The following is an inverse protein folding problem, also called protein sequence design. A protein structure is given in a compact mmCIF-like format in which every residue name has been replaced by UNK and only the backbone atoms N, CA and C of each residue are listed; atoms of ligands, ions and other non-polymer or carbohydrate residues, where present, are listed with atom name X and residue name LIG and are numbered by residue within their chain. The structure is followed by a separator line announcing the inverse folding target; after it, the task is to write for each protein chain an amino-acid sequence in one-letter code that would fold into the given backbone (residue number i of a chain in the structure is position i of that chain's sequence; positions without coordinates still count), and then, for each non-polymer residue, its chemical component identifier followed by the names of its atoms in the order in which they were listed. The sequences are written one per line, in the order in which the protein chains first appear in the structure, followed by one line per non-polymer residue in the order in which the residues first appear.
data_IF_799545509319
#
_entry.id   IF_799545509319
#
_cell.length_a   1.000
_cell.length_b   1.000
_cell.length_c   1.000
_cell.angle_alpha   90.00
_cell.angle_beta   90.00
_cell.angle_gamma   90.00
#
_symmetry.space_group_name_H-M   'P 1'
#
loop_
_entity.id
_entity.type
_entity.pdbx_description
1 polymer ?
#
# COMPACT_ATOMS: atom_id res chain seq x y z
N UNK A 1 -18.18 3.95 -5.98
CA UNK A 1 -18.35 3.41 -7.08
C UNK A 1 -18.09 4.27 -8.04
N UNK A 2 -16.75 4.83 -8.13
CA UNK A 2 -16.03 6.07 -8.64
C UNK A 2 -15.58 5.88 -9.71
N UNK A 3 -15.20 4.23 -9.77
CA UNK A 3 -13.91 3.91 -10.96
C UNK A 3 -14.61 3.20 -12.18
N UNK A 4 -15.87 3.07 -12.17
CA UNK A 4 -16.46 2.35 -13.44
C UNK A 4 -17.13 3.27 -14.39
N UNK A 5 -17.55 4.48 -14.27
CA UNK A 5 -17.76 5.84 -15.07
C UNK A 5 -16.31 5.71 -15.95
N UNK A 6 -15.28 6.64 -15.22
CA UNK A 6 -14.14 6.80 -15.19
C UNK A 6 -13.18 5.86 -15.97
N UNK A 7 -13.64 4.37 -16.04
CA UNK A 7 -12.61 3.22 -16.82
C UNK A 7 -13.32 3.21 -18.45
N UNK A 8 -14.94 3.77 -18.31
CA UNK A 8 -15.43 3.89 -19.44
C UNK A 8 -15.09 4.78 -20.41
N UNK A 9 -15.04 6.00 -19.95
CA UNK A 9 -14.74 7.16 -20.42
C UNK A 9 -13.13 7.54 -20.65
N UNK A 10 -12.36 6.49 -19.93
CA UNK A 10 -11.36 6.50 -20.54
C UNK A 10 -11.00 5.12 -21.96
N UNK A 11 -11.97 4.75 -22.05
CA UNK A 11 -11.66 3.26 -23.06
C UNK A 11 -12.44 3.63 -23.91
N UNK A 12 -13.47 4.91 -24.07
CA UNK A 12 -14.11 5.37 -25.52
C UNK A 12 -13.30 6.91 -25.82
N UNK A 13 -12.39 7.37 -25.06
CA UNK A 13 -11.13 7.99 -25.31
C UNK A 13 -9.93 7.44 -26.15
N UNK A 14 -9.42 6.48 -25.22
CA UNK A 14 -8.51 5.46 -26.18
C UNK A 14 -9.09 5.23 -27.33
N UNK A 15 -10.21 5.06 -27.61
CA UNK A 15 -11.16 4.37 -28.71
C UNK A 15 -10.87 5.56 -29.99
N UNK A 16 -10.88 7.08 -29.62
CA UNK A 16 -10.78 7.79 -30.72
C UNK A 16 -9.90 8.26 -30.63
N UNK A 17 -8.96 8.69 -29.75
CA UNK A 17 -7.74 9.36 -29.41
C UNK A 17 -6.84 8.69 -30.36
N UNK A 18 -6.73 6.92 -30.23
CA UNK A 18 -5.17 6.55 -30.37
C UNK A 18 -5.38 6.01 -32.15
N UNK A 19 -4.45 6.11 -32.93
CA UNK A 19 -4.51 5.45 -34.43
C UNK A 19 -4.75 3.95 -33.79
N UNK A 20 -5.34 3.67 -35.04
CA UNK A 20 -5.20 2.02 -34.61
C UNK A 20 -4.05 1.38 -35.11
N UNK A 21 -3.33 0.65 -33.84
CA UNK A 21 -2.35 -0.24 -34.06
C UNK A 21 -2.36 -0.84 -35.39
N UNK A 22 -1.24 -1.25 -36.02
CA UNK A 22 -0.87 -1.55 -37.02
C UNK A 22 -0.44 -2.97 -36.46
N UNK A 23 -1.14 -4.19 -36.94
CA UNK A 23 -0.85 -5.51 -36.36
C UNK A 23 0.44 -5.86 -36.73
N UNK A 24 1.25 -5.85 -35.77
CA UNK A 24 2.51 -6.71 -35.30
C UNK A 24 1.48 -8.26 -35.04
N UNK A 25 1.99 -9.44 -35.99
CA UNK A 25 1.26 -10.79 -35.50
C UNK A 25 0.47 -10.69 -34.54
N UNK A 26 -1.04 -10.82 -33.78
CA UNK A 26 -1.06 -11.02 -32.94
C UNK A 26 -0.98 -12.80 -32.04
N UNK A 27 0.06 -11.74 -30.87
CA UNK A 27 0.25 -12.88 -30.08
C UNK A 27 -1.41 -13.49 -29.14
N UNK A 28 -1.54 -14.60 -29.18
CA UNK A 28 -2.35 -14.90 -28.36
C UNK A 28 -2.73 -14.54 -26.98
N UNK A 29 -3.56 -14.11 -27.08
CA UNK A 29 -4.49 -13.03 -25.71
C UNK A 29 -4.16 -14.30 -24.68
N UNK A 30 -3.71 -14.31 -23.66
CA UNK A 30 -4.51 -15.30 -22.68
C UNK A 30 -5.35 -15.07 -21.77
N UNK A 31 -6.86 -15.06 -22.42
CA UNK A 31 -7.91 -15.13 -21.67
C UNK A 31 -7.96 -16.23 -20.56
N UNK A 32 -7.45 -16.96 -20.62
CA UNK A 32 -7.20 -18.15 -19.22
C UNK A 32 -6.81 -17.96 -18.08
N UNK A 33 -5.38 -17.02 -18.19
CA UNK A 33 -4.60 -16.02 -17.32
C UNK A 33 -5.50 -15.08 -16.85
N UNK A 34 -5.99 -14.17 -17.72
CA UNK A 34 -7.03 -13.24 -17.23
C UNK A 34 -8.41 -13.35 -16.01
N UNK A 35 -8.87 -14.61 -16.61
CA UNK A 35 -10.20 -15.17 -15.96
C UNK A 35 -9.68 -16.24 -14.58
N UNK A 36 -8.09 -16.01 -14.35
CA UNK A 36 -8.04 -17.45 -13.50
C UNK A 36 -7.04 -15.96 -12.10
N UNK A 37 -6.38 -14.65 -12.77
CA UNK A 37 -5.57 -13.61 -12.10
C UNK A 37 -6.80 -12.50 -11.75
N UNK A 38 -7.73 -12.46 -12.66
CA UNK A 38 -8.58 -10.54 -11.84
C UNK A 38 -9.83 -11.36 -10.92
N UNK A 39 -10.27 -12.07 -10.99
CA UNK A 39 -11.51 -12.63 -9.82
C UNK A 39 -10.20 -13.16 -8.56
N UNK A 40 -9.39 -14.33 -8.78
CA UNK A 40 -8.49 -14.29 -8.08
C UNK A 40 -7.78 -13.49 -6.50
N UNK A 41 -7.58 -11.93 -7.57
CA UNK A 41 -6.98 -11.15 -7.42
C UNK A 41 -8.00 -10.10 -6.24
N UNK A 42 -9.14 -9.66 -6.80
CA UNK A 42 -10.12 -9.23 -6.34
C UNK A 42 -10.77 -10.36 -5.04
N UNK A 43 -11.16 -11.53 -4.90
CA UNK A 43 -11.41 -12.53 -3.87
C UNK A 43 -10.40 -12.14 -2.62
N UNK A 44 -9.03 -12.24 -3.01
CA UNK A 44 -8.19 -12.55 -2.12
C UNK A 44 -8.05 -10.92 -1.43
N UNK A 45 -7.91 -9.79 -1.86
CA UNK A 45 -7.84 -8.70 -1.53
C UNK A 45 -9.19 -8.14 -0.95
N UNK A 46 -10.61 -8.70 -1.26
CA UNK A 46 -11.53 -8.74 -0.43
C UNK A 46 -11.19 -9.51 0.94
N UNK A 47 -11.06 -10.70 1.08
CA UNK A 47 -10.59 -11.40 2.08
C UNK A 47 -10.01 -10.62 2.93
N UNK A 48 -8.58 -10.22 2.65
CA UNK A 48 -8.06 -9.65 3.30
C UNK A 48 -8.34 -8.20 4.31
N UNK A 49 -9.03 -7.35 3.07
CA UNK A 49 -9.27 -5.88 3.63
C UNK A 49 -10.50 -5.88 4.20
N UNK A 50 -11.73 -7.09 4.50
CA UNK A 50 -12.21 -7.40 5.50
C UNK A 50 -11.84 -7.83 6.70
N UNK A 51 -10.43 -7.85 6.83
CA UNK A 51 -9.97 -8.84 8.39
C UNK A 51 -10.08 -7.08 9.21
N UNK A 52 -10.04 -5.86 9.08
CA UNK A 52 -10.31 -5.27 10.23
C UNK A 52 -11.61 -4.50 10.73
N UNK A 53 -12.57 -4.58 9.72
CA UNK A 53 -13.90 -4.56 9.80
C UNK A 53 -14.51 -5.98 11.08
N UNK A 54 -13.89 -7.00 10.54
CA UNK A 54 -14.40 -8.72 11.45
C UNK A 54 -13.28 -8.45 12.55
N UNK A 55 -12.08 -7.96 12.73
CA UNK A 55 -11.60 -7.88 14.17
C UNK A 55 -10.58 -9.42 14.13
N UNK A 56 -10.77 -10.11 13.40
CA UNK A 56 -10.46 -11.16 13.05
C UNK A 56 -10.07 -12.38 12.06
N UNK A 57 -8.85 -12.38 11.58
CA UNK A 57 -8.24 -12.97 10.32
C UNK A 57 -9.23 -14.65 10.34
N UNK A 58 -9.27 -15.14 11.27
CA UNK A 58 -9.87 -16.28 11.61
C UNK A 58 -11.59 -16.54 11.06
N UNK A 59 -11.96 -15.42 10.71
CA UNK A 59 -13.24 -15.09 10.58
C UNK A 59 -13.46 -15.50 8.95
N UNK A 60 -14.51 -16.68 9.22
CA UNK A 60 -14.50 -17.83 7.93
C UNK A 60 -15.13 -16.81 6.72
N UNK A 61 -15.56 -15.48 6.73
CA UNK A 61 -16.03 -14.29 5.99
C UNK A 61 -14.61 -14.28 5.25
N UNK A 62 -13.56 -13.89 5.59
CA UNK A 62 -12.27 -13.55 5.35
C UNK A 62 -11.42 -14.63 5.30
N UNK A 63 -11.40 -15.61 5.84
CA UNK A 63 -10.66 -16.95 5.23
C UNK A 63 -10.98 -17.50 4.11
N UNK A 64 -12.26 -17.89 3.73
CA UNK A 64 -12.68 -18.59 2.62
C UNK A 64 -12.09 -17.24 1.63
N UNK A 65 -12.87 -16.22 1.41
CA UNK A 65 -11.71 -15.68 0.16
C UNK A 65 -10.42 -15.37 0.23
N UNK A 66 -10.15 -15.50 1.16
CA UNK A 66 -8.28 -15.09 1.01
C UNK A 66 -7.85 -16.20 0.67
N UNK A 67 -8.40 -17.58 1.30
CA UNK A 67 -7.75 -18.88 0.59
C UNK A 67 -8.28 -18.93 -0.58
N UNK A 68 -9.56 -19.04 -1.46
CA UNK A 68 -9.90 -18.97 -2.62
C UNK A 68 -9.37 -18.10 -3.76
N UNK A 69 -9.23 -17.10 -2.99
CA UNK A 69 -8.55 -16.19 -3.98
C UNK A 69 -6.65 -16.31 -3.79
N UNK A 70 -5.95 -16.58 -3.24
CA UNK A 70 -4.62 -17.06 -2.98
C UNK A 70 -4.65 -18.75 -3.99
N UNK A 71 -5.42 -19.45 -3.93
CA UNK A 71 -5.85 -20.62 -4.80
C UNK A 71 -5.71 -19.94 -6.70
N UNK A 72 -6.31 -19.36 -6.52
CA UNK A 72 -6.84 -18.97 -7.88
C UNK A 72 -5.47 -18.10 -8.84
N UNK A 73 -4.82 -17.71 -7.58
CA UNK A 73 -3.55 -16.89 -7.51
C UNK A 73 -2.49 -17.72 -8.29
N UNK A 74 -2.61 -18.86 -7.20
CA UNK A 74 -1.63 -20.64 -7.42
C UNK A 74 -1.36 -20.97 -8.69
N UNK A 75 -3.13 -21.15 -8.81
CA UNK A 75 -3.71 -22.23 -10.51
C UNK A 75 -3.07 -20.98 -11.36
N UNK A 76 -3.22 -19.49 -11.57
CA UNK A 76 -2.58 -18.79 -12.62
C UNK A 76 -1.03 -19.22 -12.80
N UNK A 77 -0.03 -18.55 -11.44
CA UNK A 77 1.06 -19.15 -11.39
C UNK A 77 1.50 -20.50 -11.98
N UNK A 78 0.66 -21.62 -11.51
CA UNK A 78 1.03 -22.37 -12.43
C UNK A 78 0.98 -22.94 -13.77
N UNK A 79 -0.61 -21.98 -14.08
CA UNK A 79 -0.93 -22.27 -15.65
C UNK A 79 -0.07 -21.51 -16.36
N UNK A 80 0.58 -19.99 -15.98
CA UNK A 80 1.41 -19.32 -16.51
C UNK A 80 3.08 -20.50 -17.10
N UNK A 81 3.87 -20.76 -15.70
CA UNK A 81 4.66 -22.21 -15.70
C UNK A 81 4.48 -23.12 -16.36
N UNK A 82 3.50 -23.64 -16.50
CA UNK A 82 3.67 -24.69 -16.99
C UNK A 82 3.11 -24.91 -18.60
N UNK A 83 2.31 -23.77 -19.18
CA UNK A 83 1.53 -23.61 -20.28
C UNK A 83 1.04 -22.84 -20.95
N UNK A 84 2.19 -21.75 -21.53
CA UNK A 84 2.15 -20.81 -22.51
C UNK A 84 3.41 -20.16 -22.85
N UNK A 85 3.15 -20.11 -24.47
CA UNK A 85 4.37 -19.88 -25.43
C UNK A 85 4.33 -18.07 -25.45
N UNK A 86 3.37 -17.41 -24.35
CA UNK A 86 3.30 -16.35 -24.32
C UNK A 86 2.43 -15.69 -23.28
N UNK A 87 2.95 -16.10 -22.21
CA UNK A 87 2.51 -15.84 -20.70
C UNK A 87 1.99 -14.52 -20.48
N UNK A 88 0.73 -14.05 -20.00
CA UNK A 88 0.73 -12.66 -19.78
C UNK A 88 1.59 -12.28 -18.32
N UNK A 89 2.11 -13.18 -17.37
CA UNK A 89 3.25 -12.74 -16.60
C UNK A 89 4.57 -13.29 -17.35
N UNK A 90 5.58 -12.78 -17.71
CA UNK A 90 6.80 -13.71 -18.23
C UNK A 90 7.79 -13.39 -17.19
N UNK A 91 7.56 -14.70 -16.41
CA UNK A 91 8.54 -14.74 -14.94
C UNK A 91 9.97 -14.97 -15.10
N UNK A 92 10.46 -14.34 -16.42
CA UNK A 92 12.02 -14.36 -16.92
C UNK A 92 12.57 -13.08 -17.00
N UNK A 93 11.81 -12.02 -17.19
CA UNK A 93 12.04 -10.70 -16.01
C UNK A 93 12.20 -10.47 -15.28
N UNK A 94 12.07 -11.89 -14.18
CA UNK A 94 12.96 -12.26 -12.85
C UNK A 94 14.29 -12.02 -12.61
N UNK A 95 14.65 -12.59 -13.96
CA UNK A 95 16.48 -13.24 -14.30
C UNK A 95 16.89 -11.97 -14.52
N UNK A 96 16.35 -10.29 -15.08
CA UNK A 96 17.14 -9.32 -14.89
C UNK A 96 17.05 -9.35 -13.29
N UNK A 97 18.18 -8.65 -12.71
CA UNK A 97 18.48 -8.23 -11.51
C UNK A 97 17.76 -7.39 -10.92
N UNK A 98 17.82 -5.94 -12.01
CA UNK A 98 17.54 -4.82 -12.36
C UNK A 98 15.59 -5.06 -11.94
N UNK A 99 14.77 -5.59 -12.72
CA UNK A 99 13.38 -6.23 -12.27
C UNK A 99 13.11 -6.64 -11.57
N UNK A 100 14.22 -7.34 -11.04
CA UNK A 100 13.76 -8.44 -9.47
C UNK A 100 13.95 -7.26 -8.21
N UNK A 101 14.65 -6.46 -7.95
CA UNK A 101 15.14 -5.84 -7.20
C UNK A 101 14.17 -4.50 -7.35
N UNK A 102 13.93 -3.58 -8.41
CA UNK A 102 12.72 -2.61 -8.39
C UNK A 102 11.62 -3.11 -7.67
N UNK A 103 11.00 -4.84 -8.24
CA UNK A 103 9.97 -5.36 -7.73
C UNK A 103 10.08 -5.73 -6.63
N UNK A 104 11.20 -6.31 -6.01
CA UNK A 104 10.61 -6.47 -4.33
C UNK A 104 11.14 -5.21 -3.92
N UNK A 105 11.63 -4.21 -4.20
CA UNK A 105 11.66 -2.56 -3.36
C UNK A 105 10.06 -2.24 -3.56
N UNK A 106 9.41 -2.30 -4.53
CA UNK A 106 8.01 -2.01 -4.39
C UNK A 106 7.16 -2.68 -3.63
N UNK A 107 7.61 -3.44 -3.74
CA UNK A 107 6.74 -4.78 -3.07
C UNK A 107 6.48 -4.24 -1.13
N UNK A 108 7.91 -4.38 -1.09
CA UNK A 108 8.33 -4.31 0.45
C UNK A 108 8.23 -3.02 0.70
N UNK A 109 8.00 -2.26 0.39
CA UNK A 109 7.63 -0.77 0.38
C UNK A 109 6.42 -0.44 0.26
N UNK A 110 4.99 -1.36 -0.12
CA UNK A 110 3.66 -1.50 -0.77
C UNK A 110 3.45 -2.12 0.62
N UNK A 111 3.86 -3.41 0.90
CA UNK A 111 3.82 -3.72 2.69
C UNK A 111 3.93 -2.59 3.70
N UNK A 112 4.83 -1.79 4.19
CA UNK A 112 4.99 -1.08 4.66
C UNK A 112 3.50 0.37 4.88
N UNK A 113 3.86 1.00 3.22
CA UNK A 113 3.07 2.02 3.44
C UNK A 113 1.32 1.81 3.25
N UNK A 114 1.34 0.79 2.69
CA UNK A 114 -0.39 0.43 2.89
C UNK A 114 -0.50 0.11 4.28
N UNK A 115 0.13 -0.82 5.11
CA UNK A 115 0.17 -0.98 6.23
C UNK A 115 -0.50 0.50 6.96
N UNK A 116 0.49 1.42 6.92
CA UNK A 116 0.56 2.52 7.72
C UNK A 116 -1.16 3.42 7.28
N UNK A 117 -1.48 3.36 6.36
CA UNK A 117 -2.47 3.67 5.73
C UNK A 117 -3.78 3.74 6.72
N UNK A 118 -3.81 2.49 6.91
CA UNK A 118 -4.85 1.84 7.48
C UNK A 118 -4.76 2.65 9.32
N UNK A 119 -3.45 2.34 9.46
CA UNK A 119 -3.56 3.16 11.37
C UNK A 119 -3.42 4.50 11.41
N UNK A 120 -2.84 5.54 10.54
CA UNK A 120 -3.45 6.88 10.30
C UNK A 120 -4.94 7.76 10.94
N UNK A 121 -6.14 7.42 9.56
CA UNK A 121 -7.04 7.63 10.20
C UNK A 121 -7.83 6.84 11.52
N UNK A 122 -7.23 5.64 11.49
CA UNK A 122 -7.74 4.94 12.83
C UNK A 122 -7.29 5.21 13.89
N UNK A 123 -5.83 6.18 13.86
CA UNK A 123 -5.40 6.86 15.33
C UNK A 123 -6.29 8.21 15.71
N UNK A 124 -6.52 8.77 14.03
CA UNK A 124 -7.19 9.96 15.05
C UNK A 124 -8.47 9.79 15.20
N UNK A 125 -9.30 9.32 14.78
CA UNK A 125 -10.56 8.62 15.06
C UNK A 125 -10.67 7.80 16.45
N UNK A 126 -10.00 6.94 16.85
CA UNK A 126 -9.91 6.25 18.25
C UNK A 126 -9.08 6.59 19.27
N UNK A 127 -8.09 7.34 19.24
CA UNK A 127 -7.54 8.26 19.91
C UNK A 127 -7.39 9.32 20.08
N UNK A 128 -7.41 10.06 19.15
CA UNK A 128 -7.76 11.68 19.36
C UNK A 128 -9.26 12.17 19.16
N UNK A 129 -10.49 11.21 18.80
CA UNK A 129 -12.09 10.96 18.98
C UNK A 129 -12.30 11.69 17.95
N UNK A 130 -11.47 12.14 16.54
CA UNK A 130 -11.96 12.88 15.65
C UNK A 130 -12.93 12.33 14.66
N UNK A 131 -14.04 13.01 13.99
CA UNK A 131 -14.56 12.83 13.25
C UNK A 131 -14.01 12.17 11.89
N UNK A 132 -14.66 10.96 10.89
CA UNK A 132 -13.87 11.08 9.91
C UNK A 132 -13.45 12.41 8.94
N UNK A 133 -14.47 13.11 8.89
CA UNK A 133 -14.51 14.13 8.18
C UNK A 133 -13.21 14.97 8.23
N UNK A 134 -12.90 15.41 9.75
CA UNK A 134 -11.44 15.87 10.27
C UNK A 134 -10.68 15.20 10.09
N UNK A 135 -10.25 13.74 10.14
CA UNK A 135 -9.02 13.13 10.09
C UNK A 135 -8.85 13.13 8.64
N UNK A 136 -9.86 13.23 7.46
CA UNK A 136 -9.46 13.52 6.40
C UNK A 136 -8.80 14.50 6.07
N UNK A 137 -8.95 16.04 6.20
CA UNK A 137 -8.55 17.19 6.64
C UNK A 137 -7.16 16.91 7.06
N UNK A 138 -6.89 16.14 7.86
CA UNK A 138 -5.75 15.73 8.90
C UNK A 138 -4.47 15.04 7.45
N UNK A 139 -5.47 14.28 7.10
CA UNK A 139 -4.22 13.17 5.75
C UNK A 139 -3.90 14.85 4.02
N UNK A 140 -4.41 15.59 4.09
CA UNK A 140 -4.59 16.67 2.90
C UNK A 140 -2.66 17.37 3.20
N UNK A 141 -2.20 17.34 3.99
CA UNK A 141 -0.76 17.61 4.00
C UNK A 141 0.06 16.26 3.64
N UNK A 142 -0.41 15.51 3.53
CA UNK A 142 0.54 14.38 2.85
C UNK A 142 -0.04 14.18 1.29
N UNK A 143 -1.00 14.87 0.88
CA UNK A 143 -1.24 15.02 -0.41
C UNK A 143 -0.53 15.80 -1.43
N UNK A 144 -0.59 16.65 -0.22
CA UNK A 144 -0.18 18.22 -0.97
C UNK A 144 1.51 17.60 -1.00
N UNK A 145 1.81 17.41 0.04
CA UNK A 145 3.69 16.26 0.00
C UNK A 145 4.02 16.02 -1.35
N UNK A 146 2.88 15.11 -1.43
CA UNK A 146 3.27 14.42 -3.01
C UNK A 146 3.18 14.71 -4.42
N UNK A 147 1.73 15.60 -4.58
CA UNK A 147 1.90 17.08 -5.48
C UNK A 147 2.96 18.04 -5.57
N UNK A 148 3.58 17.91 -4.94
CA UNK A 148 4.85 19.13 -5.09
C UNK A 148 5.96 17.98 -5.48
N UNK A 149 6.14 16.75 -4.32
CA UNK A 149 7.31 15.93 -5.25
C UNK A 149 7.37 15.24 -6.43
N UNK A 150 6.28 15.29 -6.71
CA UNK A 150 6.02 14.15 -8.47
C UNK A 150 6.56 14.87 -9.61
N UNK A 151 7.06 16.04 -9.60
CA UNK A 151 7.65 17.04 -10.82
C UNK A 151 8.92 17.09 -10.30
N UNK A 152 9.47 17.60 -9.06
CA UNK A 152 10.73 17.40 -8.74
C UNK A 152 11.21 16.08 -9.05
N UNK A 153 10.66 14.58 -8.70
CA UNK A 153 11.48 13.71 -8.63
C UNK A 153 11.57 13.22 -10.23
N UNK A 154 10.12 13.45 -10.75
CA UNK A 154 10.27 13.22 -12.74
C UNK A 154 11.71 14.10 -13.34
N UNK A 155 11.56 15.15 -12.83
CA UNK A 155 12.99 16.53 -13.38
C UNK A 155 14.20 15.61 -12.56
N UNK A 156 14.31 15.70 -11.73
CA UNK A 156 15.77 14.79 -10.80
C UNK A 156 15.68 13.16 -11.68
N UNK A 157 15.17 12.90 -11.92
CA UNK A 157 14.46 11.63 -12.37
C UNK A 157 15.88 11.22 -13.62
N UNK A 158 15.32 12.25 -14.89
CA UNK A 158 15.91 12.64 -16.08
C UNK A 158 17.26 13.06 -15.60
N UNK A 159 17.43 13.17 -14.77
CA UNK A 159 19.15 13.92 -14.69
C UNK A 159 20.06 13.67 -13.91
N UNK A 160 19.71 12.57 -12.80
CA UNK A 160 20.28 11.89 -11.85
C UNK A 160 20.00 9.71 -11.53
N UNK A 161 19.32 10.02 -12.60
CA UNK A 161 19.09 8.17 -12.68
C UNK A 161 17.70 8.43 -11.19
N UNK A 162 16.98 7.03 -11.19
CA UNK A 162 15.99 6.49 -10.44
C UNK A 162 16.76 6.32 -9.02
N UNK A 163 17.34 5.49 -9.08
CA UNK A 163 18.23 4.40 -7.89
C UNK A 163 18.57 5.78 -6.55
N UNK A 164 18.74 6.76 -7.09
CA UNK A 164 19.52 8.18 -6.20
C UNK A 164 18.00 8.41 -5.70
N UNK A 165 16.67 8.29 -6.27
CA UNK A 165 15.47 9.74 -5.69
C UNK A 165 14.92 8.57 -5.10
N UNK A 166 14.65 7.99 -5.65
CA UNK A 166 14.02 6.07 -4.63
C UNK A 166 14.71 6.33 -2.78
N UNK A 167 15.83 6.41 -3.09
CA UNK A 167 17.07 6.21 -1.91
C UNK A 167 16.38 7.73 -0.80
N UNK A 168 16.19 8.49 -1.30
CA UNK A 168 15.60 9.50 -0.71
C UNK A 168 14.42 9.48 -0.29
N UNK A 169 13.39 8.99 -1.09
CA UNK A 169 11.95 8.86 -1.16
C UNK A 169 11.62 8.36 -0.52
N UNK A 170 12.48 7.18 -0.17
CA UNK A 170 12.18 5.68 0.82
C UNK A 170 12.51 6.95 2.67
N UNK A 171 13.63 7.25 2.32
CA UNK A 171 14.12 7.94 3.48
C UNK A 171 13.60 8.90 4.29
N UNK A 172 13.15 9.57 3.63
CA UNK A 172 11.53 11.15 3.56
C UNK A 172 10.31 10.10 4.06
N UNK A 173 10.10 9.05 3.70
CA UNK A 173 8.72 8.01 3.96
C UNK A 173 9.13 7.46 5.81
N UNK A 174 10.37 7.37 5.64
CA UNK A 174 10.81 6.22 6.86
C UNK A 174 10.65 7.94 8.32
N UNK A 175 11.30 8.77 7.80
CA UNK A 175 11.58 9.75 8.75
C UNK A 175 10.22 10.59 8.83
N UNK A 176 8.90 10.68 8.14
CA UNK A 176 7.50 11.45 8.34
C UNK A 176 6.77 10.40 9.00
N UNK A 177 7.26 9.03 8.90
CA UNK A 177 6.08 8.05 9.36
C UNK A 177 6.88 7.59 10.93
N UNK A 178 8.35 8.17 10.91
CA UNK A 178 9.20 8.33 12.35
C UNK A 178 8.59 9.37 13.15
N UNK A 179 8.61 10.13 12.39
CA UNK A 179 7.94 11.49 12.97
C UNK A 179 6.61 11.23 13.10
N UNK A 180 5.75 10.78 12.79
CA UNK A 180 4.38 10.16 13.32
C UNK A 180 4.64 9.32 14.40
N UNK A 181 5.33 8.33 14.15
CA UNK A 181 4.83 7.51 15.49
C UNK A 181 5.86 7.88 17.09
N UNK A 182 6.44 8.74 16.96
CA UNK A 182 7.26 9.50 17.67
C UNK A 182 6.34 10.75 18.24
N UNK A 183 5.45 11.40 17.54
CA UNK A 183 4.35 12.49 18.20
C UNK A 183 3.25 11.60 18.88
N UNK A 184 2.92 10.39 18.44
CA UNK A 184 2.35 9.40 18.72
C UNK A 184 2.50 8.96 20.38
N UNK A 185 4.07 8.41 20.19
CA UNK A 185 4.55 8.01 21.89
C UNK A 185 4.70 9.22 22.65
N UNK A 186 4.82 10.14 22.20
CA UNK A 186 4.99 11.41 22.87
C UNK A 186 3.23 11.92 23.69
N UNK A 187 2.07 11.37 22.81
CA UNK A 187 1.06 12.32 23.03
C UNK A 187 0.90 13.68 23.10
N UNK A 188 1.89 14.06 22.21
CA UNK A 188 2.06 15.72 22.14
C UNK A 188 1.10 16.18 21.53
N UNK A 189 0.28 17.11 22.23
CA UNK A 189 -1.24 17.52 21.93
C UNK A 189 -0.76 18.72 20.42
N UNK A 190 -0.91 18.04 19.15
CA UNK A 190 -1.41 18.81 18.24
C UNK A 190 -0.61 19.55 17.59
N UNK A 191 0.95 19.46 18.14
CA UNK A 191 1.67 20.33 17.60
C UNK A 191 2.17 20.16 15.68
N UNK A 192 2.95 21.55 15.16
CA UNK A 192 3.05 21.18 13.86
C UNK A 192 3.83 19.94 13.46
N UNK A 193 3.95 19.34 14.27
CA UNK A 193 5.50 18.31 14.43
C UNK A 193 3.99 17.08 13.51
N UNK A 194 2.97 16.91 13.14
CA UNK A 194 1.93 16.06 12.97
C UNK A 194 1.84 16.22 11.47
N UNK A 195 1.13 17.39 11.19
CA UNK A 195 1.32 17.81 9.61
C UNK A 195 2.59 18.02 8.74
N UNK A 196 3.70 18.46 9.77
CA UNK A 196 5.04 18.53 8.96
C UNK A 196 5.33 16.67 8.08
N UNK A 197 5.28 16.03 9.51
CA UNK A 197 5.56 14.74 9.35
C UNK A 197 4.44 13.53 8.46
N UNK A 198 3.77 14.14 8.23
CA UNK A 198 2.30 14.20 7.14
C UNK A 198 2.96 13.95 5.86
N UNK A 199 3.73 16.06 5.95
CA UNK A 199 3.96 16.42 4.34
C UNK A 199 4.87 15.70 4.44
N UNK A 200 5.88 15.40 5.08
CA UNK A 200 7.83 14.96 4.55
C UNK A 200 7.06 13.27 3.99
N UNK A 201 6.22 12.70 4.81
CA UNK A 201 5.81 11.07 4.03
C UNK A 201 5.17 11.38 2.90
N UNK A 202 4.66 12.43 2.62
CA UNK A 202 3.80 12.79 1.44
C UNK A 202 4.73 12.94 0.38
N UNK A 203 5.91 13.70 0.60
CA UNK A 203 6.97 14.05 -0.51
C UNK A 203 7.59 12.81 -0.73
N UNK A 204 8.14 11.98 0.22
CA UNK A 204 9.02 10.78 0.36
C UNK A 204 8.06 9.60 -0.69
N UNK A 205 6.79 10.13 -0.89
CA UNK A 205 5.95 8.83 -1.77
C UNK A 205 5.85 9.70 -3.24
N UNK A 206 5.89 10.67 -3.48
CA UNK A 206 5.77 11.42 -4.63
C UNK A 206 7.29 11.18 -5.58
N UNK A 207 8.10 10.72 -4.67
CA UNK A 207 9.65 10.76 -4.79
C UNK A 207 9.87 9.16 -5.04
N UNK A 208 9.24 8.54 -4.56
CA UNK A 208 9.37 6.86 -4.55
C UNK A 208 8.85 6.75 -5.82
N UNK A 209 7.15 6.69 -5.69
CA UNK A 209 6.53 5.65 -6.06
C UNK A 209 6.87 5.98 -8.17
N UNK A 210 6.88 7.31 -8.66
CA UNK A 210 7.10 7.88 -9.94
C UNK A 210 8.26 7.09 -10.76
N UNK A 211 9.42 7.46 -9.90
CA UNK A 211 10.69 6.47 -10.08
C UNK A 211 10.95 5.30 -10.25
N UNK A 212 9.97 4.86 -9.52
CA UNK A 212 9.89 3.06 -9.38
C UNK A 212 9.02 2.66 -10.37
N UNK A 213 8.20 3.33 -10.52
CA UNK A 213 7.44 2.99 -11.57
C UNK A 213 7.56 3.12 -13.22
N UNK A 214 8.72 4.40 -13.05
CA UNK A 214 9.50 4.13 -14.55
C UNK A 214 10.52 3.39 -14.91
N UNK A 215 11.14 3.15 -13.54
CA UNK A 215 12.39 2.30 -13.86
C UNK A 215 11.65 1.08 -13.94
N UNK A 216 11.29 0.34 -13.67
CA UNK A 216 10.07 -1.05 -13.58
C UNK A 216 9.51 -0.88 -15.20
N UNK A 217 9.15 0.08 -16.02
CA UNK A 217 8.42 0.45 -16.70
C UNK A 217 9.82 0.61 -18.26
N UNK A 218 10.55 1.45 -18.09
CA UNK A 218 11.67 1.88 -18.51
C UNK A 218 12.83 0.64 -18.71
N UNK A 219 12.81 -0.37 -18.01
CA UNK A 219 13.56 -1.40 -18.26
C UNK A 219 12.94 -2.58 -19.25
N UNK A 220 12.04 -2.84 -19.52
CA UNK A 220 11.11 -3.27 -20.36
C UNK A 220 10.89 -3.01 -21.97
N UNK A 221 11.08 -3.91 -22.69
CA UNK A 221 10.76 -3.70 -24.29
C UNK A 221 9.49 -2.84 -24.39
N UNK A 222 9.56 -2.43 -25.68
CA UNK A 222 8.22 -1.50 -25.71
C UNK A 222 7.18 -3.03 -25.73
N UNK A 223 6.79 -3.96 -26.05
CA UNK A 223 5.64 -5.22 -26.64
C UNK A 223 5.99 -5.70 -24.86
N UNK A 224 6.71 -5.50 -24.04
CA UNK A 224 6.80 -6.11 -22.41
C UNK A 224 6.00 -5.07 -21.52
N UNK A 225 6.25 -4.02 -21.90
CA UNK A 225 5.42 -2.77 -20.86
C UNK A 225 4.57 -3.09 -20.32
N UNK A 226 3.36 -3.68 -21.50
CA UNK A 226 2.00 -3.99 -20.44
C UNK A 226 2.23 -5.24 -19.47
N UNK A 227 2.53 -6.55 -19.93
CA UNK A 227 3.04 -7.29 -18.87
C UNK A 227 3.28 -7.16 -17.97
N UNK A 228 4.68 -6.24 -17.99
CA UNK A 228 5.54 -5.61 -17.04
C UNK A 228 4.57 -5.08 -16.14
N UNK A 229 3.81 -3.73 -16.54
CA UNK A 229 3.39 -2.78 -15.58
C UNK A 229 2.13 -3.30 -14.90
N UNK A 230 1.07 -4.89 -15.26
CA UNK A 230 0.65 -5.79 -14.99
C UNK A 230 1.10 -6.60 -13.30
N UNK A 231 2.10 -7.27 -13.74
CA UNK A 231 2.63 -8.07 -12.56
C UNK A 231 3.58 -6.17 -11.93
N UNK A 232 3.69 -5.66 -12.21
CA UNK A 232 3.95 -4.62 -11.15
C UNK A 232 2.97 -4.30 -10.21
N UNK A 233 1.57 -3.89 -10.53
CA UNK A 233 0.23 -3.77 -10.35
C UNK A 233 -0.20 -4.69 -9.25
N UNK A 234 -0.05 -5.94 -9.88
CA UNK A 234 -0.65 -7.27 -8.81
C UNK A 234 0.80 -7.64 -7.59
N UNK A 235 1.71 -7.20 -7.70
CA UNK A 235 2.68 -7.35 -6.50
C UNK A 235 2.77 -5.72 -5.58
N UNK A 236 2.56 -4.73 -6.05
CA UNK A 236 1.63 -3.81 -4.96
C UNK A 236 0.29 -4.22 -4.25
N UNK A 237 -0.27 -5.05 -5.10
CA UNK A 237 -1.75 -5.21 -4.72
C UNK A 237 -1.52 -6.11 -3.58
N UNK A 238 -0.94 -7.03 -4.05
CA UNK A 238 -0.33 -7.83 -3.10
C UNK A 238 0.65 -7.48 -1.79
N UNK A 239 1.10 -7.01 -1.75
CA UNK A 239 2.35 -6.02 -1.11
C UNK A 239 1.65 -5.51 0.26
N UNK A 240 0.64 -4.34 -0.18
CA UNK A 240 -0.14 -3.62 0.31
C UNK A 240 -0.83 -3.90 0.96
N UNK A 241 -2.00 -6.00 0.46
CA UNK A 241 -3.07 -6.21 1.52
C UNK A 241 -2.43 -7.34 2.32
N UNK A 242 -0.98 -7.66 2.19
CA UNK A 242 -0.42 -8.49 3.22
C UNK A 242 0.10 -7.18 4.56
N UNK A 243 0.50 -6.26 3.86
CA UNK A 243 0.75 -5.04 4.72
C UNK A 243 -0.20 -4.92 5.76
N UNK A 244 -1.62 -3.94 5.17
CA UNK A 244 -2.17 -4.05 5.70
C UNK A 244 -3.20 -5.13 6.97
N UNK A 245 -3.00 -6.64 6.71
CA UNK A 245 -3.30 -7.33 7.19
C UNK A 245 -2.38 -7.58 8.72
N UNK A 246 -1.36 -7.88 8.12
CA UNK A 246 -0.08 -7.53 9.11
C UNK A 246 -0.58 -6.26 10.15
N UNK A 247 -0.30 -5.43 9.65
CA UNK A 247 -0.46 -4.39 10.42
C UNK A 247 -1.86 -4.32 11.60
N UNK A 248 -2.84 -4.81 10.84
CA UNK A 248 -4.19 -5.24 11.56
C UNK A 248 -3.88 -6.56 12.96
N UNK A 249 -3.11 -7.16 12.47
CA UNK A 249 -2.96 -8.67 13.64
C UNK A 249 -2.33 -8.16 14.58
N UNK A 250 -1.09 -7.44 14.40
CA UNK A 250 -0.37 -6.31 15.38
C UNK A 250 -1.02 -5.36 16.35
N UNK A 251 -1.49 -4.63 15.74
CA UNK A 251 -2.28 -3.99 16.12
C UNK A 251 -3.53 -4.63 17.41
N UNK A 252 -4.74 -5.72 16.86
CA UNK A 252 -5.59 -6.47 17.18
C UNK A 252 -4.50 -7.14 18.51
N UNK A 253 -3.62 -7.84 18.49
CA UNK A 253 -2.46 -8.41 19.43
C UNK A 253 -2.13 -7.51 20.17
N UNK A 254 -1.87 -5.94 20.29
CA UNK A 254 -1.52 -4.97 21.13
C UNK A 254 -2.65 -4.76 21.78
N UNK A 255 -3.94 -4.64 21.05
CA UNK A 255 -5.33 -4.64 21.88
C UNK A 255 -5.55 -5.86 23.14
N UNK A 256 -5.11 -6.82 22.58
CA UNK A 256 -5.46 -7.90 23.48
C UNK A 256 -4.83 -8.19 24.53
N UNK A 257 -3.60 -7.52 24.75
CA UNK A 257 -2.11 -7.69 25.58
C UNK A 257 -2.55 -6.90 26.60
N UNK A 258 -3.55 -5.86 26.62
CA UNK A 258 -4.10 -4.56 27.87
C UNK A 258 -5.18 -4.83 28.12
N UNK A 259 -5.53 -5.37 29.63
CA UNK A 259 -6.48 -6.15 29.86
C UNK A 259 -7.74 -4.26 30.23
N UNK A 260 -6.98 -3.52 29.64
CA UNK A 260 -8.06 -1.96 30.02
C UNK A 260 -8.97 -1.57 28.61
N UNK A 261 -7.67 -2.05 27.51
CA UNK A 261 -8.78 -2.12 26.23
C UNK A 261 -9.08 -3.07 26.46
N UNK A 262 -9.14 -4.34 25.99
CA UNK A 262 -9.74 -5.45 26.38
C UNK A 262 -11.71 -5.33 27.11
N UNK A 263 -10.96 -4.64 28.31
CA UNK A 263 -12.61 -4.51 28.50
C UNK A 263 -13.59 -3.42 28.30
N UNK A 264 -12.50 -2.08 28.36
CA UNK A 264 -13.59 -1.55 27.05
C UNK A 264 -14.27 -2.02 25.68
N UNK A 265 -13.05 -2.87 24.94
CA UNK A 265 -14.05 -3.15 24.25
C UNK A 265 -15.55 -3.85 24.42
N UNK A 266 -15.00 -5.21 25.27
CA UNK A 266 -16.29 -5.87 25.81
C UNK A 266 -17.69 -4.90 26.16
N UNK A 267 -17.79 -4.00 26.97
CA UNK A 267 -18.37 -3.04 27.13
C UNK A 267 -19.15 -2.49 26.39
N UNK A 268 -18.12 -2.07 25.26
CA UNK A 268 -18.77 -1.36 23.80
C UNK A 268 -19.73 -2.72 22.92
N UNK A 269 -19.19 -3.58 22.82
CA UNK A 269 -20.44 -5.15 22.14
C UNK A 269 -20.62 -5.53 22.93
N UNK A 270 -21.29 -4.95 24.21
CA UNK A 270 -22.25 -5.47 25.10
C UNK A 270 -24.25 -5.44 24.96
N UNK A 271 -24.97 -6.54 24.26
CA UNK A 271 -26.11 -5.85 23.38
C UNK A 271 -26.97 -4.52 24.95
N UNK A 272 -26.67 -4.97 25.50
CA UNK A 272 -27.30 -4.08 27.30
C UNK A 272 -27.07 -2.57 27.18
N UNK A 273 -25.77 -2.20 26.32
CA UNK A 273 -25.92 -0.82 25.83
C UNK A 273 -26.92 -0.53 24.60
N UNK A 274 -28.40 0.09 24.80
CA UNK A 274 -28.92 0.24 23.55
C UNK A 274 -28.83 1.43 22.72
N UNK A 275 -27.17 1.37 21.93
CA UNK A 275 -27.05 2.50 21.34
C UNK A 275 -26.86 2.00 19.89
N UNK A 276 -28.00 2.37 19.31
CA UNK A 276 -27.90 2.93 17.51
C UNK A 276 -27.12 4.19 17.73
N UNK A 277 -26.25 3.81 17.05
CA UNK A 277 -25.59 4.64 15.79
C UNK A 277 -24.87 5.98 16.49
N UNK A 278 -25.21 6.26 17.97
CA UNK A 278 -24.99 7.94 18.27
C UNK A 278 -25.40 8.30 20.15
N UNK A 279 -25.52 7.21 20.54
CA UNK A 279 -25.66 7.45 22.00
C UNK A 279 -24.71 7.04 22.92
N UNK A 280 -23.82 8.10 23.88
CA UNK A 280 -22.95 7.98 24.33
C UNK A 280 -22.68 6.88 25.41
N UNK A 281 -22.04 5.89 25.39
CA UNK A 281 -21.50 5.14 26.20
C UNK A 281 -21.86 5.50 27.90
N UNK A 282 -23.10 4.86 28.39
CA UNK A 282 -23.14 5.17 29.99
C UNK A 282 -22.28 5.15 30.78
N UNK A 283 -21.82 6.13 31.51
CA UNK A 283 -20.48 6.27 32.51
C UNK A 283 -20.41 5.40 33.71
N UNK A 284 -21.93 4.80 33.98
CA UNK A 284 -22.21 4.11 35.13
C UNK A 284 -21.61 2.66 34.93
N UNK A 285 -21.43 2.11 33.43
CA UNK A 285 -21.07 0.72 32.96
C UNK A 285 -19.43 0.83 33.02
N UNK A 286 -19.13 1.71 33.09
CA UNK A 286 -17.78 1.84 33.29
C UNK A 286 -16.58 1.81 34.76
N UNK A 287 -15.74 0.72 34.64
CA UNK A 287 -15.17 0.64 36.09
C UNK A 287 -14.55 2.27 36.45
N UNK A 288 -15.21 2.71 38.17
CA UNK A 288 -15.27 3.95 38.79
C UNK A 288 -13.67 4.20 39.06
N UNK A 289 -12.61 3.61 38.28
CA UNK A 289 -11.46 3.83 38.26
C UNK A 289 -11.06 5.63 37.81
N UNK A 290 -10.80 6.43 38.63
CA UNK A 290 -10.66 7.81 38.40
C UNK A 290 -9.72 7.87 36.91
N UNK A 291 -9.07 7.29 36.84
CA UNK A 291 -8.18 7.17 35.90
C UNK A 291 -7.74 6.15 34.06
N UNK A 292 -9.10 5.54 34.30
CA UNK A 292 -9.43 4.45 33.20
C UNK A 292 -9.72 4.98 32.04
N UNK A 293 -10.07 6.18 31.66
CA UNK A 293 -9.87 6.43 30.39
C UNK A 293 -8.70 7.49 30.00
N UNK A 294 -7.74 7.93 31.26
CA UNK A 294 -6.27 8.51 30.87
C UNK A 294 -5.38 6.84 30.11
N UNK A 295 -5.45 6.25 31.05
CA UNK A 295 -5.04 4.78 31.01
C UNK A 295 -5.45 3.91 29.71
N UNK A 296 -6.41 4.31 29.28
CA UNK A 296 -6.99 3.72 27.72
C UNK A 296 -6.37 4.50 26.71
N UNK A 297 -6.37 5.69 26.79
CA UNK A 297 -5.76 6.50 25.86
C UNK A 297 -4.32 6.52 25.79
N UNK A 298 -3.59 5.79 26.72
CA UNK A 298 -1.85 5.48 27.35
C UNK A 298 -1.84 4.36 26.32
N UNK A 299 -2.89 3.74 27.27
CA UNK A 299 -2.19 1.77 26.04
C UNK A 299 -2.66 1.99 24.52
N UNK A 300 -3.77 2.44 24.05
CA UNK A 300 -3.65 3.15 22.62
C UNK A 300 -2.74 3.54 21.82
N UNK A 301 -2.26 4.89 22.78
CA UNK A 301 -1.61 5.43 21.73
C UNK A 301 -0.62 4.50 21.66
N UNK A 302 0.49 3.63 22.98
CA UNK A 302 1.64 2.81 22.76
C UNK A 302 1.06 1.54 21.88
N UNK A 303 -0.28 1.25 22.01
CA UNK A 303 -0.23 -0.02 20.62
C UNK A 303 -0.37 0.86 19.51
N UNK A 304 -0.55 1.70 19.35
CA UNK A 304 -0.69 2.26 17.69
C UNK A 304 1.06 2.89 17.27
N UNK A 305 1.54 3.35 18.46
CA UNK A 305 3.25 3.48 18.30
C UNK A 305 4.05 2.25 17.95
N UNK A 306 4.14 1.11 18.64
CA UNK A 306 4.89 0.02 18.36
C UNK A 306 4.56 -0.16 16.72
N UNK A 307 3.00 -0.54 16.55
CA UNK A 307 2.59 -0.40 14.95
C UNK A 307 3.41 0.49 14.02
N UNK A 308 3.27 1.82 14.44
CA UNK A 308 4.09 2.85 13.18
C UNK A 308 5.41 2.74 13.64
N UNK A 309 6.27 2.24 14.67
CA UNK A 309 7.50 1.67 14.69
C UNK A 309 7.78 0.38 13.59
N UNK A 310 7.01 -0.72 13.99
CA UNK A 310 7.02 -1.87 12.89
C UNK A 310 7.37 -1.39 11.76
N UNK A 311 6.17 -0.85 11.04
CA UNK A 311 5.94 0.23 9.79
C UNK A 311 7.00 0.55 9.48
N UNK A 312 7.45 1.50 9.86
CA UNK A 312 8.81 2.71 9.67
C UNK A 312 10.20 1.50 9.90
N UNK A 313 10.17 0.38 10.42
CA UNK A 313 11.38 -0.58 10.43
C UNK A 313 11.14 -1.24 8.79
N UNK A 314 10.00 -1.99 8.51
CA UNK A 314 9.59 -2.60 7.62
C UNK A 314 9.67 -1.47 6.15
N UNK A 315 9.62 -0.37 6.17
CA UNK A 315 10.05 0.80 5.05
C UNK A 315 11.62 0.67 5.38
N UNK A 316 12.53 1.10 6.39
CA UNK A 316 13.63 1.34 6.49
C UNK A 316 14.03 0.16 5.42
N UNK A 317 13.95 -0.74 6.37
CA UNK A 317 14.67 -2.30 5.67
C UNK A 317 14.27 -2.12 3.86
N UNK A 318 13.35 -1.79 3.25
CA UNK A 318 13.36 -1.43 1.70
C UNK A 318 14.91 -0.69 0.84
N UNK A 319 15.47 0.36 2.07
CA UNK A 319 16.60 0.35 1.29
C UNK A 319 17.52 -0.44 1.39
N UNK A 320 17.71 -1.71 1.54
CA UNK A 320 17.99 -3.19 1.06
C UNK A 320 18.04 -3.37 -0.34
N UNK A 321 17.12 -3.52 -0.66
CA UNK A 321 16.89 -3.80 -2.01
C UNK A 321 16.88 -2.64 -3.07
N UNK A 322 16.42 -1.57 -2.40
CA UNK A 322 17.05 0.03 -3.28
C UNK A 322 18.52 0.07 -3.72
N UNK A 323 19.01 0.00 -2.80
CA UNK A 323 20.32 0.07 -2.70
C UNK A 323 21.09 -0.17 -3.96
N UNK A 324 20.33 -2.04 -4.54
CA UNK A 324 21.17 -2.65 -5.45
C UNK A 324 20.30 -1.90 -6.95
N UNK A 325 19.36 -1.01 -7.01
CA UNK A 325 18.64 -0.15 -8.01
C UNK A 325 19.99 -0.15 -8.99
N UNK A 326 20.38 -0.58 -10.27
CA UNK A 326 21.11 0.38 -11.33
C UNK A 326 20.62 2.05 -11.31
N UNK A 327 22.32 2.32 -11.34
CA UNK A 327 22.22 3.66 -11.14
C UNK A 327 22.45 4.12 -12.45
N UNK A 328 22.51 3.55 -13.65
CA UNK A 328 22.52 3.80 -14.75
C UNK A 328 21.10 4.02 -15.16
N UNK A 329 20.28 4.91 -16.64
CA UNK A 329 19.60 4.86 -17.32
C UNK A 329 20.15 3.71 -18.47
N UNK A 330 19.58 2.50 -18.89
CA UNK A 330 19.85 1.85 -19.80
C UNK A 330 20.05 2.58 -20.97
N UNK A 331 20.87 3.23 -21.35
CA UNK A 331 21.36 4.04 -22.73
C UNK A 331 21.14 3.72 -23.64
N UNK A 332 19.86 3.82 -24.31
CA UNK A 332 19.37 3.49 -25.48
C UNK A 332 20.79 3.27 -26.36
N UNK A 333 21.38 2.14 -26.62
CA UNK A 333 21.93 1.19 -27.59
C UNK A 333 21.71 1.90 -28.95
N UNK A 334 21.99 2.56 -29.24
CA UNK A 334 21.34 3.40 -30.68
C UNK A 334 22.41 2.42 -31.21
N UNK A 335 21.36 1.93 -32.02
CA UNK A 335 21.81 0.69 -33.34
C UNK A 335 22.91 1.47 -34.12
N UNK A 336 23.72 1.20 -34.38
CA UNK A 336 25.02 1.85 -35.53
C UNK A 336 23.77 1.52 -37.10
N UNK A 337 23.60 2.91 -37.65
CA UNK A 337 22.97 3.15 -38.73
C UNK A 337 24.24 2.36 -39.37
N UNK A 338 24.02 1.23 -39.86
CA UNK A 338 24.64 0.59 -41.17
C UNK A 338 24.06 1.18 -42.77
N UNK A 339 24.82 2.27 -42.48
CA UNK A 339 24.77 3.04 -44.10
C UNK A 339 26.48 2.52 -44.68
N UNK A 340 26.22 1.33 -45.24
CA UNK A 340 27.29 1.21 -46.29
C UNK A 340 25.98 0.70 -47.54
#
# INVERSE_FOLDING_TARGET
MVNLPVGLSALVLAAIVFPRDRPAASENFDYMGLLLLSPGLATFLFGVSSSPARGTMADRHVLIPAITGLALIAAFVAHSWYRTEHPLIDMRLFQNRAVAQANMTMTVLSLGLFGSFLLLPSYLQQVLHQSPMQSGVHIIPQGLGAMLAMPIAGAMMDRRGPAKIVLVGIMLIAAGLGTFAFGVARQADYLPILPTGLAIMGMGMGCSMMPLSGAAVQTLAPHQIARGSTLISVNQQVGGSIGTALMSVLLTYQFNHSEIIATAKKVALTPESGAGRGAAVDPSSLPRQTNFAAQLLHDLSHAYAVVFVIATALVVSTLIPAAFLPKQQASHRRAPLLSA
#
